data_IF_522023453650
#
_entry.id   IF_522023453650
#
_cell.length_a   1.000
_cell.length_b   1.000
_cell.length_c   1.000
_cell.angle_alpha   90.00
_cell.angle_beta   90.00
_cell.angle_gamma   90.00
#
_symmetry.space_group_name_H-M   'P 1'
#
loop_
_entity.id
_entity.type
_entity.pdbx_description
1 polymer ?
#
# COMPACT_ATOMS: atom_id res chain seq x y z
N UNK A 1 3.28 -31.85 1.61
CA UNK A 1 3.55 -31.05 0.57
C UNK A 1 2.56 -30.58 -0.04
N UNK A 2 2.35 -29.32 0.16
CA UNK A 2 0.77 -28.87 -0.71
C UNK A 2 1.09 -28.71 -1.93
N UNK A 3 -0.23 -28.82 -2.92
CA UNK A 3 0.02 -28.91 -4.24
C UNK A 3 -0.35 -27.27 -4.98
N UNK A 4 0.77 -26.92 -5.83
CA UNK A 4 0.59 -25.50 -5.64
C UNK A 4 -0.36 -25.03 -6.78
N UNK A 5 -1.05 -26.14 -7.27
CA UNK A 5 -2.54 -25.59 -8.49
C UNK A 5 -3.28 -25.22 -7.49
N UNK A 6 -3.98 -25.50 -5.86
CA UNK A 6 -4.87 -25.32 -4.99
C UNK A 6 -4.58 -23.85 -4.83
N UNK A 7 -3.62 -22.99 -4.96
CA UNK A 7 -3.28 -21.60 -4.52
C UNK A 7 -3.87 -20.76 -5.61
N UNK A 8 -4.74 -19.47 -5.61
CA UNK A 8 -5.55 -18.92 -6.36
C UNK A 8 -5.38 -17.34 -5.87
N UNK A 9 -4.70 -16.93 -4.53
CA UNK A 9 -4.53 -16.23 -4.65
C UNK A 9 -3.68 -14.91 -3.93
N UNK A 10 -2.45 -14.81 -4.75
CA UNK A 10 -1.46 -13.78 -4.59
C UNK A 10 -1.18 -12.98 -3.16
N UNK A 11 -0.76 -12.76 -2.43
CA UNK A 11 -0.23 -11.74 -1.62
C UNK A 11 1.32 -11.18 -2.09
N UNK A 12 1.89 -10.23 -2.39
CA UNK A 12 2.78 -9.52 -2.30
C UNK A 12 3.17 -8.98 -0.86
N UNK A 13 4.37 -9.05 -0.25
CA UNK A 13 4.71 -7.75 0.67
C UNK A 13 5.98 -7.17 0.40
N UNK A 14 6.57 -6.01 0.78
CA UNK A 14 7.58 -5.51 0.51
C UNK A 14 8.22 -5.95 2.16
N UNK A 15 7.94 -5.96 2.89
CA UNK A 15 8.90 -5.63 4.20
C UNK A 15 8.78 -6.92 5.22
N UNK A 16 9.77 -7.17 6.30
CA UNK A 16 8.74 -8.27 7.09
C UNK A 16 7.79 -7.76 8.21
N UNK A 17 7.78 -6.32 8.59
CA UNK A 17 6.60 -6.77 8.96
C UNK A 17 5.50 -6.42 8.56
N UNK A 18 5.17 -6.45 6.98
CA UNK A 18 3.99 -6.56 6.52
C UNK A 18 3.93 -7.83 6.08
N UNK A 19 5.05 -8.67 6.27
CA UNK A 19 4.85 -10.46 5.88
C UNK A 19 4.31 -11.05 6.96
N UNK A 20 5.22 -10.44 8.25
CA UNK A 20 4.68 -11.06 9.48
C UNK A 20 3.08 -10.53 10.08
N UNK A 21 2.40 -9.96 9.07
CA UNK A 21 1.02 -9.15 9.49
C UNK A 21 0.23 -9.99 8.69
N UNK A 22 0.87 -10.18 7.82
CA UNK A 22 0.02 -11.20 6.21
C UNK A 22 -0.27 -12.50 6.68
N UNK A 23 1.09 -13.24 7.18
CA UNK A 23 0.77 -14.61 8.20
C UNK A 23 0.04 -14.53 9.51
N UNK A 24 -0.22 -13.91 10.37
CA UNK A 24 -1.09 -13.60 11.21
C UNK A 24 -2.53 -13.41 10.97
N UNK A 25 -2.63 -13.19 9.49
CA UNK A 25 -3.92 -13.24 9.00
C UNK A 25 -4.27 -14.69 8.45
N UNK A 26 -3.30 -15.12 8.10
CA UNK A 26 -3.95 -17.09 7.14
C UNK A 26 -4.98 -17.40 8.76
N UNK A 27 -5.82 -18.22 8.22
CA UNK A 27 -6.58 -18.90 9.17
C UNK A 27 -5.65 -20.65 9.66
N UNK A 28 -5.27 -20.83 8.32
CA UNK A 28 -4.68 -21.67 8.51
C UNK A 28 -3.25 -21.50 7.76
N UNK A 29 -2.27 -22.41 7.97
CA UNK A 29 -0.85 -22.29 7.59
C UNK A 29 -0.40 -23.92 7.07
N UNK A 30 -0.36 -23.72 5.80
CA UNK A 30 0.07 -25.04 4.81
C UNK A 30 1.98 -25.25 4.58
N UNK A 31 1.87 -26.65 4.62
CA UNK A 31 3.27 -26.70 4.38
C UNK A 31 3.88 -26.02 3.25
N UNK A 32 5.32 -25.91 3.03
CA UNK A 32 5.65 -24.68 1.67
C UNK A 32 5.54 -25.78 0.47
N UNK A 33 5.90 -24.92 -0.41
CA UNK A 33 5.87 -25.89 -1.91
C UNK A 33 6.65 -26.99 -1.81
N UNK A 34 6.03 -28.24 -2.64
CA UNK A 34 7.38 -29.36 -2.42
C UNK A 34 8.71 -28.94 -3.29
N UNK A 35 8.27 -28.43 -4.65
CA UNK A 35 9.69 -27.64 -5.06
C UNK A 35 8.78 -26.83 -5.47
N UNK A 36 9.71 -25.82 -6.60
CA UNK A 36 9.47 -24.17 -6.90
C UNK A 36 10.70 -24.56 -7.93
N UNK A 37 10.49 -23.36 -9.17
CA UNK A 37 11.69 -23.30 -9.98
C UNK A 37 13.24 -23.43 -9.58
N UNK A 38 14.31 -24.21 -10.29
CA UNK A 38 15.43 -23.48 -9.73
C UNK A 38 15.83 -22.18 -9.30
N UNK A 39 15.29 -21.38 -10.29
CA UNK A 39 15.60 -19.99 -10.54
C UNK A 39 14.40 -19.25 -9.60
N UNK A 40 13.73 -19.66 -8.97
CA UNK A 40 12.37 -19.26 -8.06
C UNK A 40 13.39 -18.76 -6.45
N UNK A 41 13.63 -17.48 -6.58
CA UNK A 41 14.23 -17.24 -5.29
C UNK A 41 13.63 -16.82 -3.68
N UNK A 42 12.25 -16.81 -4.45
CA UNK A 42 11.11 -16.42 -3.22
C UNK A 42 10.89 -17.64 -1.69
N UNK A 43 10.62 -16.96 -1.36
CA UNK A 43 10.15 -17.08 0.93
C UNK A 43 8.88 -17.24 0.03
N UNK A 44 7.99 -18.33 -0.22
CA UNK A 44 6.51 -18.76 0.33
C UNK A 44 6.62 -19.21 1.32
N UNK A 45 5.54 -18.63 2.28
CA UNK A 45 3.96 -19.03 3.36
C UNK A 45 2.73 -19.18 2.62
N UNK A 46 2.70 -20.78 2.85
CA UNK A 46 1.12 -21.34 2.29
C UNK A 46 -0.06 -21.61 3.03
N UNK A 47 -0.79 -20.79 3.06
CA UNK A 47 -1.96 -21.02 3.64
C UNK A 47 -3.52 -20.56 3.28
N UNK A 48 -4.09 -20.68 4.09
CA UNK A 48 -5.91 -20.23 3.66
C UNK A 48 -6.36 -19.09 4.67
N UNK A 49 -6.99 -18.36 4.06
CA UNK A 49 -8.06 -17.10 4.46
C UNK A 49 -9.47 -17.58 4.14
N UNK A 50 -10.20 -17.48 4.87
CA UNK A 50 -11.36 -18.33 4.54
C UNK A 50 -11.73 -19.88 3.54
N UNK A 51 -12.10 -19.25 2.70
CA UNK A 51 -11.96 -20.40 1.71
C UNK A 51 -11.23 -20.17 0.74
N UNK A 52 -10.23 -19.01 0.66
CA UNK A 52 -9.11 -18.86 -0.45
C UNK A 52 -7.80 -19.52 0.43
N UNK A 53 -6.82 -20.42 -0.81
CA UNK A 53 -5.65 -20.56 -0.37
C UNK A 53 -4.95 -19.82 -1.35
N UNK A 54 -4.26 -19.28 -0.54
CA UNK A 54 -3.43 -17.81 -0.54
C UNK A 54 -1.88 -17.82 -0.50
N UNK A 55 -0.96 -17.14 -1.35
CA UNK A 55 0.49 -18.14 -1.40
C UNK A 55 1.34 -16.27 -0.89
N UNK A 56 1.66 -16.32 -0.33
CA UNK A 56 2.64 -15.11 0.20
C UNK A 56 4.00 -15.03 0.10
N UNK A 57 3.88 -13.81 -0.85
CA UNK A 57 6.02 -13.52 -0.87
C UNK A 57 6.49 -12.28 -0.72
N UNK A 58 7.50 -12.41 -0.09
CA UNK A 58 7.90 -10.95 0.34
C UNK A 58 8.64 -10.89 -0.57
N UNK A 59 9.34 -9.42 -0.46
CA UNK A 59 10.25 -9.11 -1.19
C UNK A 59 11.73 -9.78 -0.61
N UNK A 60 13.25 -9.66 -1.27
CA UNK A 60 14.00 -9.95 -1.04
C UNK A 60 14.98 -8.20 0.29
N UNK A 61 15.55 -9.32 1.36
CA UNK A 61 15.91 -8.24 2.43
C UNK A 61 16.93 -7.17 1.92
N UNK A 62 16.14 -6.04 2.47
CA UNK A 62 17.12 -5.00 1.79
C UNK A 62 16.64 -4.26 0.21
N UNK A 63 16.12 -4.82 -0.27
CA UNK A 63 15.50 -4.29 -1.71
C UNK A 63 13.91 -4.26 -1.62
N UNK A 64 13.93 -3.04 -2.42
CA UNK A 64 12.55 -2.88 -2.44
C UNK A 64 12.28 -2.15 -3.59
N UNK A 65 10.98 -1.79 -3.94
CA UNK A 65 10.68 -0.72 -5.03
C UNK A 65 10.23 -1.55 -6.52
N UNK A 66 9.78 -0.94 -7.76
CA UNK A 66 9.34 -1.60 -8.76
C UNK A 66 9.63 -2.82 -9.25
N UNK A 67 11.42 -2.73 -9.50
CA UNK A 67 12.27 -4.06 -9.70
C UNK A 67 11.99 -5.03 -9.51
N UNK A 68 12.29 -5.11 -7.98
CA UNK A 68 12.22 -6.48 -7.09
C UNK A 68 10.98 -6.70 -7.41
N UNK A 69 9.67 -6.22 -7.09
CA UNK A 69 8.40 -6.62 -6.86
C UNK A 69 7.76 -6.87 -8.09
N UNK A 70 8.20 -6.78 -9.29
CA UNK A 70 8.05 -7.39 -10.85
C UNK A 70 8.62 -9.07 -10.48
N UNK A 71 9.86 -8.42 -10.03
CA UNK A 71 10.82 -10.22 -10.30
C UNK A 71 10.14 -11.29 -9.40
N UNK A 72 9.41 -10.53 -7.89
CA UNK A 72 8.48 -11.94 -7.00
C UNK A 72 7.87 -11.86 -7.70
N UNK A 73 7.11 -11.21 -8.54
CA UNK A 73 5.54 -11.29 -8.62
C UNK A 73 5.56 -12.57 -10.09
N UNK A 74 6.66 -12.57 -10.55
CA UNK A 74 7.06 -12.90 -11.85
C UNK A 74 7.70 -14.62 -12.00
N UNK A 75 8.41 -14.51 -10.67
CA UNK A 75 8.23 -15.86 -10.34
C UNK A 75 7.34 -16.88 -9.47
N UNK A 76 6.81 -16.14 -8.86
CA UNK A 76 5.40 -16.29 -8.23
C UNK A 76 4.26 -16.90 -8.74
N UNK A 77 4.31 -16.56 -10.40
CA UNK A 77 3.23 -16.95 -11.07
C UNK A 77 3.69 -18.37 -11.81
N UNK A 78 5.05 -18.23 -12.25
CA UNK A 78 5.70 -19.68 -12.43
C UNK A 78 5.36 -20.77 -11.38
N UNK A 79 5.79 -20.38 -10.62
CA UNK A 79 5.68 -21.50 -9.36
C UNK A 79 4.12 -21.67 -9.12
N UNK A 80 3.13 -20.80 -9.39
CA UNK A 80 1.56 -21.32 -9.14
C UNK A 80 1.32 -20.85 -9.84
N UNK A 81 0.97 -21.27 -11.14
CA UNK A 81 -0.02 -21.48 -12.13
C UNK A 81 -1.50 -21.36 -12.32
N UNK A 82 -2.00 -21.57 -11.44
CA UNK A 82 -3.40 -21.40 -11.09
C UNK A 82 -3.94 -19.94 -10.37
N UNK A 83 -2.99 -18.62 -9.72
CA UNK A 83 -3.19 -17.61 -9.17
C UNK A 83 -4.16 -16.79 -10.15
N UNK A 84 -5.09 -16.36 -9.94
CA UNK A 84 -6.34 -16.04 -10.68
C UNK A 84 -6.25 -14.13 -10.00
N UNK A 85 -5.46 -13.89 -8.89
CA UNK A 85 -5.92 -12.49 -8.25
C UNK A 85 -4.42 -12.41 -7.27
N UNK A 86 -4.38 -11.24 -7.41
CA UNK A 86 -3.40 -10.92 -6.85
C UNK A 86 -3.49 -10.00 -5.95
N UNK A 87 -2.78 -9.56 -4.78
CA UNK A 87 -3.01 -8.70 -3.77
C UNK A 87 -1.49 -7.99 -3.19
N UNK A 88 -1.49 -6.60 -3.47
CA UNK A 88 0.02 -6.00 -2.99
C UNK A 88 -1.01 -5.34 -1.69
N UNK A 89 -0.25 -5.64 -0.45
CA UNK A 89 -0.93 -5.12 0.55
C UNK A 89 0.21 -4.73 1.37
N UNK A 90 0.53 -3.56 1.84
CA UNK A 90 1.88 -2.76 2.86
C UNK A 90 1.29 -1.61 3.05
N UNK A 91 2.44 -0.59 3.50
CA UNK A 91 2.58 0.55 4.11
C UNK A 91 2.48 1.55 2.88
N UNK A 92 2.13 2.90 3.03
CA UNK A 92 2.42 3.74 2.54
C UNK A 92 2.62 5.33 3.42
N UNK A 93 2.51 6.21 2.45
CA UNK A 93 2.60 7.37 2.80
C UNK A 93 1.34 8.13 2.71
N UNK A 94 0.78 9.02 3.23
CA UNK A 94 -0.50 9.20 3.03
C UNK A 94 -0.30 10.50 2.57
N UNK A 95 -1.68 10.99 1.73
CA UNK A 95 -1.28 12.40 1.38
C UNK A 95 -3.19 13.36 1.34
N UNK A 96 -2.64 13.84 2.60
CA UNK A 96 -4.26 14.35 3.13
C UNK A 96 -4.45 15.58 2.58
N UNK A 97 -5.60 16.12 2.34
CA UNK A 97 -6.31 16.86 1.67
C UNK A 97 -7.94 17.57 2.10
N UNK A 98 -7.70 18.93 2.08
CA UNK A 98 -9.42 19.64 2.21
C UNK A 98 -10.73 18.58 2.40
N UNK A 99 -10.59 17.44 0.75
CA UNK A 99 -11.28 16.77 0.48
C UNK A 99 -11.09 15.44 0.84
N UNK A 100 -9.91 14.57 1.59
CA UNK A 100 -9.62 13.46 2.08
C UNK A 100 -9.04 13.63 3.36
N UNK A 101 -9.76 13.59 4.17
CA UNK A 101 -9.27 13.95 5.64
C UNK A 101 -8.08 12.04 6.28
N UNK A 102 -7.16 11.98 5.09
CA UNK A 102 -6.28 10.87 5.43
C UNK A 102 -5.80 11.00 6.87
N UNK A 103 -5.84 9.64 7.74
CA UNK A 103 -4.46 9.69 8.91
C UNK A 103 -3.84 8.80 9.05
N UNK A 104 -2.70 8.65 9.98
CA UNK A 104 -1.78 7.27 10.33
C UNK A 104 -2.98 6.30 11.15
N UNK A 105 -2.65 5.09 10.24
CA UNK A 105 -3.58 3.89 10.55
C UNK A 105 -4.92 3.69 9.65
N UNK A 106 -4.95 4.95 8.70
CA UNK A 106 -6.00 4.66 7.80
C UNK A 106 -5.37 3.42 6.95
N UNK A 107 -6.17 2.91 6.01
CA UNK A 107 -6.19 2.40 4.79
C UNK A 107 -6.72 2.81 3.66
N UNK A 108 -5.89 2.92 2.72
CA UNK A 108 -6.18 3.24 1.08
C UNK A 108 -6.05 1.72 -0.04
N UNK A 109 -7.57 1.79 -0.50
CA UNK A 109 -7.59 0.85 -1.29
C UNK A 109 -7.53 1.86 -2.84
N UNK A 110 -6.62 0.94 -3.63
CA UNK A 110 -6.93 1.30 -5.02
C UNK A 110 -7.67 1.07 -6.12
N UNK A 111 -8.92 2.07 -6.40
CA UNK A 111 -9.98 2.17 -7.34
C UNK A 111 -9.56 3.09 -8.14
N UNK A 112 -10.37 2.79 -9.35
CA UNK A 112 -9.89 3.41 -10.48
C UNK A 112 -11.16 4.44 -10.01
N UNK A 113 -11.22 5.57 -10.64
CA UNK A 113 -12.02 7.30 -10.46
C UNK A 113 -11.94 7.97 -11.55
N UNK A 114 -12.81 8.67 -11.91
CA UNK A 114 -12.75 9.88 -12.81
C UNK A 114 -12.13 9.48 -14.18
N UNK A 115 -12.46 8.47 -14.95
CA UNK A 115 -11.75 7.87 -16.07
C UNK A 115 -10.08 7.94 -16.04
N UNK A 116 -9.58 7.60 -14.67
CA UNK A 116 -8.08 7.25 -13.80
C UNK A 116 -8.02 5.70 -13.83
N UNK A 117 -6.86 5.70 -14.07
CA UNK A 117 -6.70 3.87 -13.18
C UNK A 117 -6.73 4.42 -11.99
N UNK A 118 -6.17 3.13 -11.08
CA UNK A 118 -6.24 2.95 -9.66
C UNK A 118 -4.86 3.19 -9.59
N UNK A 119 -3.93 3.06 -10.26
CA UNK A 119 -2.08 3.44 -9.57
C UNK A 119 -1.77 4.52 -10.38
N UNK A 120 -1.00 5.59 -10.73
CA UNK A 120 -0.36 6.15 -11.51
C UNK A 120 1.23 5.85 -11.43
N UNK A 121 2.33 5.52 -12.08
CA UNK A 121 3.14 6.02 -11.75
C UNK A 121 3.88 6.89 -12.33
N UNK A 122 4.55 7.91 -11.08
CA UNK A 122 4.30 9.13 -11.70
C UNK A 122 6.35 9.66 -11.75
N UNK A 123 6.97 8.70 -11.94
CA UNK A 123 8.49 8.78 -12.08
C UNK A 123 9.00 8.19 -13.70
N UNK A 124 7.72 7.99 -14.44
CA UNK A 124 7.76 6.78 -15.70
C UNK A 124 7.28 8.14 -16.68
N UNK A 125 8.09 8.88 -17.55
CA UNK A 125 7.82 9.78 -18.44
C UNK A 125 8.41 10.74 -18.93
N UNK A 126 8.59 11.74 -19.68
CA UNK A 126 9.24 12.58 -20.22
C UNK A 126 9.85 13.58 -19.48
N UNK A 127 11.16 13.91 -19.73
CA UNK A 127 11.62 15.52 -19.36
C UNK A 127 11.91 15.70 -20.55
N UNK A 128 11.25 17.11 -20.81
CA UNK A 128 11.77 18.21 -22.03
C UNK A 128 12.15 19.54 -21.52
N UNK A 129 13.81 19.53 -22.22
CA UNK A 129 13.68 21.01 -22.24
C UNK A 129 13.08 22.16 -21.39
N UNK A 130 12.92 22.87 -20.43
CA UNK A 130 12.33 24.03 -19.63
C UNK A 130 10.59 23.48 -19.77
N UNK A 131 9.89 22.55 -19.75
CA UNK A 131 8.80 21.76 -19.46
C UNK A 131 8.31 21.05 -18.23
N UNK A 132 7.37 21.08 -17.36
CA UNK A 132 7.38 19.94 -16.69
C UNK A 132 7.20 18.55 -16.68
N UNK A 133 7.73 17.98 -15.93
CA UNK A 133 7.75 15.77 -16.24
C UNK A 133 6.31 15.81 -16.83
N UNK A 134 6.21 15.34 -18.12
CA UNK A 134 5.02 14.69 -18.51
C UNK A 134 5.07 12.61 -18.60
N UNK A 135 4.10 12.53 -17.67
CA UNK A 135 4.12 11.26 -17.60
C UNK A 135 3.44 10.48 -19.02
N UNK A 136 3.55 9.58 -18.93
CA UNK A 136 3.40 9.07 -20.32
C UNK A 136 3.04 7.28 -20.00
N UNK A 137 3.06 7.01 -19.07
CA UNK A 137 2.65 5.42 -18.75
C UNK A 137 1.28 5.26 -18.09
N UNK A 138 0.57 3.90 -18.80
CA UNK A 138 -0.83 3.72 -18.42
C UNK A 138 -0.26 2.28 -17.60
N UNK A 139 -1.45 1.79 -16.36
CA UNK A 139 -1.02 0.81 -15.99
C UNK A 139 -2.42 0.65 -15.65
N UNK A 140 -2.26 -0.87 -16.10
CA UNK A 140 -3.80 -1.72 -16.00
C UNK A 140 -4.44 -1.48 -14.54
N UNK A 141 -5.93 -1.78 -14.47
CA UNK A 141 -6.94 -1.73 -13.69
C UNK A 141 -6.80 -3.34 -13.12
N UNK A 142 -7.39 -3.30 -11.34
CA UNK A 142 -7.59 -4.88 -10.81
C UNK A 142 -8.51 -5.41 -11.54
N UNK A 143 -8.55 -7.03 -11.82
CA UNK A 143 -9.51 -7.79 -12.26
C UNK A 143 -10.54 -7.13 -11.37
N UNK A 144 -12.19 -7.58 -12.73
CA UNK A 144 -13.15 -7.16 -12.38
C UNK A 144 -13.77 -7.87 -11.42
N UNK A 145 -13.24 -9.20 -10.58
CA UNK A 145 -13.62 -9.80 -9.55
C UNK A 145 -13.17 -9.29 -8.25
N UNK A 146 -11.86 -8.44 -8.22
CA UNK A 146 -11.72 -7.62 -7.60
C UNK A 146 -12.69 -6.37 -7.10
N UNK A 147 -12.76 -5.55 -8.02
CA UNK A 147 -13.24 -4.29 -8.27
C UNK A 147 -14.61 -4.36 -7.88
N UNK A 148 -15.54 -5.47 -8.33
CA UNK A 148 -17.15 -5.99 -7.69
C UNK A 148 -16.43 -6.24 -6.13
N UNK A 149 -15.79 -7.25 -5.85
CA UNK A 149 -15.46 -7.44 -4.45
C UNK A 149 -15.34 -6.04 -3.36
N UNK A 150 -14.50 -4.93 -4.20
CA UNK A 150 -14.59 -3.94 -3.33
C UNK A 150 -15.92 -3.40 -3.32
N UNK A 151 -16.59 -3.09 -4.11
CA UNK A 151 -17.60 -2.18 -4.26
C UNK A 151 -19.20 -2.87 -3.33
N UNK A 152 -18.38 -4.54 -3.04
CA UNK A 152 -19.67 -5.21 -2.29
C UNK A 152 -19.19 -5.28 -0.66
N UNK A 153 -17.83 -4.54 -0.39
CA UNK A 153 -16.89 -3.95 0.59
C UNK A 153 -17.81 -3.06 1.03
N UNK A 154 -17.51 -2.13 0.31
CA UNK A 154 -18.09 -0.70 0.62
C UNK A 154 -19.69 -0.87 1.00
N UNK A 155 -20.42 -1.62 0.76
CA UNK A 155 -21.91 -1.60 0.88
C UNK A 155 -21.80 -2.20 2.60
N UNK A 156 -21.08 -2.67 2.94
CA UNK A 156 -20.73 -3.67 4.43
C UNK A 156 -19.81 -2.65 5.45
N UNK A 157 -21.00 -2.38 6.57
CA UNK A 157 -19.58 -2.00 7.47
C UNK A 157 -19.45 -2.96 8.08
N UNK A 158 -18.19 -3.17 7.99
CA UNK A 158 -17.19 -4.29 8.89
C UNK A 158 -16.33 -3.97 9.85
N UNK A 159 -16.70 -4.91 10.83
CA UNK A 159 -16.52 -4.61 12.65
C UNK A 159 -16.16 -6.05 12.98
N UNK A 160 -14.57 -5.58 12.91
CA UNK A 160 -14.04 -6.80 14.22
C UNK A 160 -13.67 -7.75 13.92
N UNK A 161 -13.30 -8.93 13.80
CA UNK A 161 -12.17 -10.34 14.52
C UNK A 161 -11.04 -9.81 14.22
N UNK A 162 -9.99 -10.72 15.78
CA UNK A 162 -8.56 -10.17 15.66
C UNK A 162 -8.40 -9.26 16.97
N UNK A 163 -8.53 -9.62 18.15
CA UNK A 163 -8.64 -8.48 19.28
C UNK A 163 -6.65 -8.51 19.55
N UNK A 164 -5.87 -9.47 19.11
CA UNK A 164 -4.57 -9.93 19.71
C UNK A 164 -4.15 -8.59 18.70
N UNK A 165 -3.84 -8.49 17.35
CA UNK A 165 -3.53 -7.42 16.14
C UNK A 165 -3.91 -5.99 16.39
N UNK A 166 -5.13 -5.64 16.81
CA UNK A 166 -5.40 -4.90 17.18
C UNK A 166 -4.55 -3.94 18.44
N UNK A 167 -3.89 -4.60 19.26
CA UNK A 167 -3.07 -3.81 20.26
C UNK A 167 -1.65 -3.09 19.45
N UNK A 168 -1.19 -4.15 18.74
CA UNK A 168 -0.07 -4.01 17.62
C UNK A 168 -0.17 -3.24 16.57
N UNK A 169 -1.29 -3.26 15.84
CA UNK A 169 -1.16 -2.44 14.61
C UNK A 169 -2.96 -1.16 14.68
N UNK A 170 -2.84 -1.02 15.73
CA UNK A 170 -3.86 0.12 15.84
C UNK A 170 -3.50 1.45 15.05
N UNK A 171 -4.54 2.33 14.68
CA UNK A 171 -4.13 3.76 15.03
C UNK A 171 -3.16 4.23 16.13
N UNK A 172 -2.15 4.97 15.68
CA UNK A 172 -1.74 5.64 16.49
C UNK A 172 -2.31 6.94 17.87
N UNK A 173 -2.33 6.81 18.74
CA UNK A 173 -2.85 8.06 19.54
C UNK A 173 -2.37 9.45 18.63
N UNK A 174 -3.87 9.61 19.18
CA UNK A 174 -4.10 11.47 18.72
C UNK A 174 -2.70 12.33 18.69
N UNK A 175 -2.10 11.92 19.58
CA UNK A 175 -1.09 13.12 19.74
C UNK A 175 0.35 12.92 19.05
N UNK A 176 0.09 11.67 18.70
CA UNK A 176 1.20 11.19 17.76
C UNK A 176 1.08 11.07 15.97
N UNK A 177 -0.47 11.38 15.94
CA UNK A 177 -1.27 11.90 15.06
C UNK A 177 -0.84 13.08 14.32
N UNK A 178 0.29 13.94 13.95
CA UNK A 178 0.63 14.85 13.20
C UNK A 178 0.69 15.03 11.89
N UNK A 179 0.05 16.31 11.66
CA UNK A 179 0.05 16.48 10.14
C UNK A 179 1.22 17.75 9.98
N UNK A 180 2.27 17.88 9.66
CA UNK A 180 2.77 19.45 9.57
C UNK A 180 2.26 19.95 8.30
N UNK A 181 2.41 21.56 8.14
CA UNK A 181 2.65 22.23 6.87
C UNK A 181 3.43 21.84 5.88
N UNK A 182 3.27 22.38 5.26
CA UNK A 182 4.13 21.41 3.93
C UNK A 182 5.23 22.40 3.73
N UNK A 183 5.63 23.47 4.24
CA UNK A 183 6.84 24.16 4.27
C UNK A 183 8.16 23.85 5.44
N UNK A 184 7.32 22.75 6.73
CA UNK A 184 8.39 21.96 7.59
C UNK A 184 8.96 20.85 6.14
N UNK A 185 10.27 20.97 6.73
CA UNK A 185 11.23 19.97 5.88
C UNK A 185 11.61 19.87 7.22
N UNK A 186 11.47 17.80 6.96
CA UNK A 186 11.92 16.88 7.85
C UNK A 186 13.07 16.62 7.65
N UNK A 187 14.59 16.67 8.84
CA UNK A 187 16.03 16.49 8.45
C UNK A 187 16.22 14.61 8.59
N UNK A 188 17.25 14.42 7.47
CA UNK A 188 17.03 13.42 6.91
C UNK A 188 17.80 11.76 7.32
N UNK A 189 18.30 12.13 8.29
CA UNK A 189 19.29 11.15 9.19
C UNK A 189 19.04 10.64 10.49
N UNK A 190 17.53 10.98 10.84
CA UNK A 190 17.37 10.62 12.30
C UNK A 190 15.97 10.06 12.53
N UNK A 191 15.33 8.80 12.52
CA UNK A 191 14.30 8.33 13.14
C UNK A 191 13.82 9.34 14.14
N UNK A 192 13.26 10.39 12.99
CA UNK A 192 12.07 11.84 13.97
C UNK A 192 11.32 11.23 15.14
N UNK A 193 11.83 11.37 16.17
CA UNK A 193 10.87 11.14 17.58
C UNK A 193 9.95 12.97 17.25
N UNK A 194 9.29 12.91 16.39
CA UNK A 194 9.29 14.09 15.87
C UNK A 194 8.11 15.29 16.41
N UNK A 195 8.16 15.15 17.74
CA UNK A 195 8.36 16.27 19.05
C UNK A 195 9.16 17.02 19.26
N UNK A 196 10.69 16.18 19.14
CA UNK A 196 11.89 16.86 19.39
C UNK A 196 13.06 17.34 18.22
N UNK A 197 12.65 17.61 17.22
CA UNK A 197 13.47 17.81 16.18
C UNK A 197 12.40 18.88 15.34
N UNK A 198 11.30 18.18 14.94
CA UNK A 198 10.32 19.17 13.88
C UNK A 198 9.75 19.94 15.03
N UNK A 199 9.38 20.19 16.37
CA UNK A 199 9.02 20.70 16.86
C UNK A 199 7.39 20.76 17.62
N UNK A 200 6.98 21.17 18.34
CA UNK A 200 5.48 20.80 18.73
C UNK A 200 4.67 22.12 18.36
N UNK A 201 5.33 23.58 17.66
CA UNK A 201 4.89 24.73 17.33
C UNK A 201 3.49 24.48 16.77
N UNK A 202 2.13 25.58 17.41
CA UNK A 202 1.14 24.96 17.23
C UNK A 202 0.77 25.77 15.30
N UNK A 203 1.69 26.42 15.25
CA UNK A 203 1.74 27.08 13.53
C UNK A 203 2.69 26.20 12.80
N UNK A 204 3.21 24.77 12.98
CA UNK A 204 3.82 23.92 12.41
C UNK A 204 2.90 22.91 11.56
N UNK A 205 1.63 22.89 12.85
CA UNK A 205 1.10 21.69 12.49
C UNK A 205 -0.13 22.39 11.44
N UNK A 206 -1.05 21.23 10.89
CA UNK A 206 -2.47 21.06 10.46
C UNK A 206 -3.67 21.10 11.38
N UNK A 207 -4.19 22.13 11.75
CA UNK A 207 -5.88 21.84 12.76
C UNK A 207 -6.33 21.09 12.28
N UNK A 208 -6.57 19.96 12.85
CA UNK A 208 -7.86 18.81 12.46
C UNK A 208 -8.70 18.56 13.58
N UNK A 209 -9.52 18.69 13.05
CA UNK A 209 -10.94 18.23 13.91
C UNK A 209 -10.65 17.03 14.61
N UNK A 210 -11.40 16.19 15.65
CA UNK A 210 -11.11 15.13 15.68
C UNK A 210 -12.11 14.68 15.30
N UNK A 211 -12.18 13.13 14.69
CA UNK A 211 -13.15 12.23 14.38
C UNK A 211 -14.53 11.89 15.56
N UNK A 212 -15.77 12.19 15.04
CA UNK A 212 -16.89 11.92 15.66
C UNK A 212 -16.57 10.45 16.01
N UNK A 213 -17.37 9.53 17.48
CA UNK A 213 -17.91 8.50 17.01
C UNK A 213 -18.46 7.80 16.13
N UNK A 214 -19.47 8.43 15.33
CA UNK A 214 -19.95 7.98 14.29
C UNK A 214 -19.18 8.10 13.07
N UNK A 215 -17.65 8.29 13.18
CA UNK A 215 -17.24 7.97 12.05
C UNK A 215 -16.12 6.83 11.72
N UNK A 216 -15.78 6.73 10.71
CA UNK A 216 -14.59 5.62 11.01
C UNK A 216 -13.14 6.17 11.93
N UNK A 217 -12.70 4.87 12.38
CA UNK A 217 -11.42 4.92 13.09
C UNK A 217 -10.65 4.04 12.96
N UNK A 218 -10.00 3.05 12.95
CA UNK A 218 -9.59 3.71 11.13
C UNK A 218 -10.41 4.03 10.02
N UNK A 219 -10.43 5.04 9.20
CA UNK A 219 -11.24 4.74 8.38
C UNK A 219 -10.29 4.07 7.06
N UNK A 220 -11.35 3.55 5.94
CA UNK A 220 -10.97 3.10 4.78
C UNK A 220 -11.05 4.39 3.43
N UNK A 221 -10.26 4.41 2.97
CA UNK A 221 -10.64 5.46 1.64
C UNK A 221 -10.64 4.63 -0.04
N UNK A 222 -11.02 5.37 -0.58
CA UNK A 222 -10.87 4.36 -2.08
C UNK A 222 -10.14 5.40 -3.19
N UNK A 223 -9.16 5.75 -3.45
CA UNK A 223 -8.73 6.06 -4.60
C UNK A 223 -7.37 5.72 -5.43
N UNK A 224 -6.87 6.75 -5.76
CA UNK A 224 -5.43 6.82 -6.86
C UNK A 224 -4.63 6.63 -5.84
N UNK A 225 -3.64 5.90 -6.26
CA UNK A 225 -2.46 5.45 -5.65
C UNK A 225 -1.43 5.58 -6.46
N UNK A 226 -0.37 6.58 -6.03
CA UNK A 226 1.03 7.22 -6.85
C UNK A 226 1.66 6.16 -6.69
N UNK A 227 2.96 5.55 -7.33
CA UNK A 227 3.51 4.61 -7.10
C UNK A 227 5.50 5.43 -7.62
N UNK A 228 6.44 4.65 -7.35
CA UNK A 228 7.64 5.31 -8.32
C UNK A 228 8.62 4.85 -7.50
N UNK A 229 10.06 5.21 -7.94
CA UNK A 229 11.12 4.26 -7.68
C UNK A 229 11.60 5.27 -6.35
N UNK A 230 11.25 6.25 -6.18
CA UNK A 230 11.42 7.35 -5.25
C UNK A 230 10.62 7.63 -4.22
N UNK A 231 11.28 7.10 -3.33
CA UNK A 231 10.40 7.16 -1.84
C UNK A 231 9.76 9.13 -1.68
N UNK A 232 8.41 8.98 -1.47
CA UNK A 232 7.73 10.58 -1.22
C UNK A 232 8.29 11.16 -0.26
N UNK A 233 9.14 12.31 0.28
CA UNK A 233 9.11 13.25 1.54
C UNK A 233 9.13 14.60 1.21
N UNK A 234 8.77 14.62 -0.06
CA UNK A 234 8.38 15.93 -0.28
C UNK A 234 6.80 16.86 0.02
N UNK A 235 6.59 17.30 0.61
CA UNK A 235 5.17 17.77 1.41
C UNK A 235 4.77 18.75 -0.07
N UNK A 236 5.40 19.62 -0.51
CA UNK A 236 4.95 20.49 -1.89
C UNK A 236 4.65 19.54 -2.68
N UNK A 237 5.45 18.77 -3.35
CA UNK A 237 5.20 18.02 -4.75
C UNK A 237 3.82 17.03 -3.99
N UNK A 238 3.64 16.15 -2.83
CA UNK A 238 2.52 15.22 -1.92
C UNK A 238 1.54 16.22 -2.75
N UNK A 239 1.47 17.46 -2.03
CA UNK A 239 0.22 18.13 -1.97
C UNK A 239 0.07 18.45 -3.42
N UNK A 240 0.41 18.57 -4.35
CA UNK A 240 0.25 19.12 -6.33
C UNK A 240 0.11 18.05 -6.07
N UNK A 241 0.15 16.76 -6.33
CA UNK A 241 -0.51 15.34 -6.81
C UNK A 241 -1.73 14.94 -5.95
N UNK A 242 -1.78 15.38 -4.52
CA UNK A 242 -3.27 15.48 -4.30
C UNK A 242 -4.24 16.21 -4.94
N UNK A 243 -3.87 17.38 -5.01
CA UNK A 243 -4.42 18.65 -5.87
C UNK A 243 -4.87 18.44 -6.96
N UNK A 244 -4.05 18.08 -8.18
CA UNK A 244 -3.94 17.51 -9.33
C UNK A 244 -4.13 16.52 -10.01
N UNK A 245 -3.63 15.66 -9.06
CA UNK A 245 -4.59 14.11 -9.60
C UNK A 245 -5.54 13.31 -8.43
N UNK A 246 -6.01 14.15 -7.34
CA UNK A 246 -6.57 12.88 -6.42
C UNK A 246 -6.28 11.89 -5.71
N UNK A 247 -4.58 11.93 -5.60
CA UNK A 247 -3.92 11.05 -5.04
C UNK A 247 -3.87 11.22 -3.71
N UNK A 248 -4.00 9.82 -2.72
CA UNK A 248 -4.56 9.16 -1.86
C UNK A 248 -2.91 8.96 -0.90
N UNK A 249 -2.42 8.21 -1.73
CA UNK A 249 -1.21 7.83 -1.16
C UNK A 249 -0.06 7.39 -2.41
N UNK A 250 1.20 7.38 -1.30
CA UNK A 250 2.44 7.02 -2.07
C UNK A 250 2.95 5.92 -1.65
N UNK A 251 3.67 5.04 -2.80
CA UNK A 251 4.00 4.18 -2.21
C UNK A 251 5.06 3.24 -3.76
N UNK A 252 6.13 2.91 -3.35
CA UNK A 252 6.94 2.25 -4.06
C UNK A 252 6.67 0.93 -5.57
N UNK A 253 6.01 0.39 -5.22
CA UNK A 253 6.00 -1.56 -5.50
C UNK A 253 4.83 -1.19 -6.98
N UNK A 254 3.81 -1.18 -6.66
CA UNK A 254 2.69 -1.66 -7.52
C UNK A 254 2.80 -1.13 -8.86
N UNK A 255 3.39 -0.27 -9.32
CA UNK A 255 3.80 0.12 -10.80
C UNK A 255 4.45 -0.95 -11.18
N UNK A 256 5.61 -1.76 -10.71
CA UNK A 256 6.23 -2.91 -11.39
C UNK A 256 5.45 -4.24 -11.24
N UNK A 257 4.00 -4.42 -10.71
CA UNK A 257 2.79 -5.25 -10.94
C UNK A 257 1.82 -5.39 -11.73
N UNK A 258 1.12 -3.93 -11.47
CA UNK A 258 -0.13 -3.90 -12.11
C UNK A 258 -0.21 -3.99 -13.84
N UNK A 259 1.27 -4.31 -14.34
CA UNK A 259 1.01 -4.51 -15.69
C UNK A 259 1.04 -6.44 -15.72
N UNK A 260 1.04 -7.18 -15.18
CA UNK A 260 1.72 -8.35 -15.42
C UNK A 260 0.76 -9.07 -14.15
N UNK A 261 1.32 -8.82 -13.27
CA UNK A 261 0.29 -9.61 -11.94
C UNK A 261 -1.04 -9.04 -11.65
N UNK A 262 -2.29 -9.86 -11.91
CA UNK A 262 -3.74 -9.02 -11.73
C UNK A 262 -3.82 -8.60 -10.69
N UNK A 263 -3.48 -7.61 -9.61
CA UNK A 263 -3.41 -7.26 -8.03
C UNK A 263 -4.40 -5.79 -7.97
N UNK A 264 -4.85 -6.23 -6.61
CA UNK A 264 -5.28 -4.77 -6.56
C UNK A 264 -4.03 -4.18 -5.02
N UNK A 265 -3.90 -3.21 -4.70
CA UNK A 265 -2.80 -2.67 -4.26
C UNK A 265 -4.25 -1.73 -3.12
N UNK A 266 -3.49 -2.24 -1.57
CA UNK A 266 -3.96 -1.80 0.02
C UNK A 266 -2.60 -1.57 0.57
N UNK A 267 -2.96 -0.12 1.24
CA UNK A 267 -2.13 0.61 1.41
C UNK A 267 -2.22 0.74 3.04
N UNK A 268 -1.85 0.26 3.87
CA UNK A 268 -2.12 1.22 5.24
C UNK A 268 -0.83 2.44 5.61
N UNK A 269 -1.85 3.68 6.21
CA UNK A 269 -0.74 4.69 6.33
C UNK A 269 -0.04 4.78 7.27
N UNK A 270 1.28 4.68 7.05
CA UNK A 270 2.01 4.66 8.28
C UNK A 270 2.79 6.33 8.26
N UNK A 271 2.92 6.97 7.42
CA UNK A 271 3.63 8.62 7.51
C UNK A 271 2.81 9.70 6.26
N UNK A 272 2.96 10.86 6.18
CA UNK A 272 2.31 11.63 5.33
C UNK A 272 3.33 11.88 4.14
N UNK A 273 4.01 11.44 3.70
CA UNK A 273 5.16 11.36 2.43
C UNK A 273 5.72 13.19 2.43
N UNK A 274 5.86 12.94 3.96
CA UNK A 274 7.42 14.29 4.17
C UNK A 274 7.88 13.90 4.66
N UNK A 275 7.97 12.39 4.96
CA UNK A 275 9.65 12.29 6.18
C UNK A 275 10.32 11.52 5.66
#
# INVERSE_FOLDING_TARGET
MSNPRAYTVGWICAISTEHVAARAFLDEIHEGPGSVSPNDCNDYTLGKIGKHHVVIAILPNGEYGIASAASVARDMLHSFSHLRIGLMVGVGGGAPSAKHDIRLGDTVVSTPRDGNGDVCQYDFGKTIQDQRFRTTGFLNQPPMALQTAVSGLRSQMVLERKPRLRKRFKRPAPDRDRLYQNRVVHDLDNICDHAVICGNHPSDLVARRRRLKDEDNPAVHYGLIASANKLMKDASVRDKFAAEKDVLCFEMEAAGLMKHFPCLVIRGICDYSDT
#
